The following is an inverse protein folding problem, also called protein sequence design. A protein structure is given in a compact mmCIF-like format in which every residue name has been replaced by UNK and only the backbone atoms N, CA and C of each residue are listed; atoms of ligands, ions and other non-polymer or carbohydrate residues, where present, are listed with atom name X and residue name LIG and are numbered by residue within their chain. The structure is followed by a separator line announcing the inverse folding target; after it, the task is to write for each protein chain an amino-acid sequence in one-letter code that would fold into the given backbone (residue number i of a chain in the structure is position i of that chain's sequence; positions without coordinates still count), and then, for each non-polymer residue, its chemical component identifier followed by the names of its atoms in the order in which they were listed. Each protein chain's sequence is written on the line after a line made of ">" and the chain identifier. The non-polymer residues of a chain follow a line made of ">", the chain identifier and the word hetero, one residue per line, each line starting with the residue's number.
data_IF_701556997785
#
_entry.id   IF_701556997785
#
_cell.length_a   1.000
_cell.length_b   1.000
_cell.length_c   1.000
_cell.angle_alpha   90.00
_cell.angle_beta   90.00
_cell.angle_gamma   90.00
#
_symmetry.space_group_name_H-M   'P 1'
#
loop_
_entity.id
_entity.type
_entity.pdbx_description
1 polymer ?
#
# COMPACT_ATOMS: atom_id res chain seq x y z
N UNK A 1 -4.52 -4.22 -11.80
CA UNK A 1 -3.18 -4.18 -10.93
C UNK A 1 -3.13 -5.54 -10.10
N UNK A 2 -2.01 -6.30 -9.71
CA UNK A 2 -2.43 -7.46 -8.93
C UNK A 2 -1.88 -7.70 -7.51
N UNK A 3 -0.98 -6.77 -7.52
CA UNK A 3 -0.89 -6.57 -6.05
C UNK A 3 -0.37 -5.35 -5.14
N UNK A 4 -0.96 -5.30 -3.91
CA UNK A 4 -0.60 -4.15 -3.03
C UNK A 4 0.18 -4.40 -1.97
N UNK A 5 1.43 -3.71 -1.42
CA UNK A 5 1.96 -4.27 -0.24
C UNK A 5 2.32 -3.04 0.43
N UNK A 6 1.80 -3.20 2.13
CA UNK A 6 1.76 -2.10 2.53
C UNK A 6 3.23 -2.73 3.84
N UNK A 7 3.97 -2.57 4.09
CA UNK A 7 4.84 -2.30 5.56
C UNK A 7 5.18 -1.23 6.63
N UNK A 8 5.45 -1.32 7.79
CA UNK A 8 5.97 -0.22 8.05
C UNK A 8 7.60 0.46 7.97
N UNK A 9 7.21 1.69 8.05
CA UNK A 9 8.37 2.79 7.49
C UNK A 9 9.98 1.73 7.92
N UNK A 10 10.53 1.53 6.77
CA UNK A 10 12.14 0.70 7.05
C UNK A 10 12.22 -0.07 7.17
N UNK A 11 11.04 -0.99 6.75
CA UNK A 11 11.28 -2.32 6.70
C UNK A 11 11.24 -3.15 5.51
N UNK A 12 12.46 -3.92 5.48
CA UNK A 12 13.31 -4.52 4.50
C UNK A 12 12.24 -5.42 3.36
N UNK A 13 11.20 -6.33 4.23
CA UNK A 13 10.26 -6.78 3.93
C UNK A 13 8.91 -6.20 3.79
N UNK A 14 7.96 -6.06 2.46
CA UNK A 14 7.06 -5.46 1.64
C UNK A 14 5.94 -6.37 2.68
N UNK A 15 6.21 -7.28 2.78
CA UNK A 15 5.06 -8.48 3.52
C UNK A 15 4.28 -9.22 2.25
N UNK A 16 3.21 -9.89 2.82
CA UNK A 16 2.20 -10.26 2.05
C UNK A 16 1.26 -9.50 1.32
N UNK A 17 0.99 -9.91 -0.05
CA UNK A 17 0.27 -8.94 -0.60
C UNK A 17 -1.58 -9.05 0.06
N UNK A 18 -1.60 -7.57 0.37
CA UNK A 18 -2.73 -6.90 1.70
C UNK A 18 -4.13 -6.69 1.20
N UNK A 19 -4.13 -6.45 -0.48
CA UNK A 19 -5.72 -6.66 -0.86
C UNK A 19 -6.07 -8.11 -1.26
N UNK A 20 -6.49 -8.71 -0.45
CA UNK A 20 -6.47 -10.03 -0.59
C UNK A 20 -7.71 -10.42 -1.44
N UNK A 21 -8.63 -9.87 -2.03
CA UNK A 21 -9.67 -9.63 -3.58
C UNK A 21 -9.97 -8.83 -4.15
N UNK A 22 -9.28 -7.17 -3.78
CA UNK A 22 -9.87 -6.31 -3.98
C UNK A 22 -8.52 -5.53 -5.23
N UNK A 23 -8.84 -5.28 -6.58
CA UNK A 23 -8.13 -5.25 -7.53
C UNK A 23 -8.02 -3.32 -7.73
N UNK A 24 -7.01 -2.54 -7.42
CA UNK A 24 -7.28 -1.50 -7.43
C UNK A 24 -7.17 -0.78 -8.90
N UNK A 25 -8.69 -0.38 -9.52
CA UNK A 25 -8.50 0.15 -10.59
C UNK A 25 -8.58 1.52 -10.48
N UNK A 26 -8.02 2.43 -11.57
CA UNK A 26 -8.52 4.11 -11.59
C UNK A 26 -10.19 4.50 -10.98
N UNK A 27 -9.54 5.14 -9.82
CA UNK A 27 -10.89 5.70 -9.44
C UNK A 27 -11.45 5.20 -8.62
N UNK A 28 -10.77 3.84 -8.08
CA UNK A 28 -11.58 2.98 -7.04
C UNK A 28 -10.53 2.94 -5.21
N UNK A 29 -10.89 2.52 -4.45
CA UNK A 29 -10.08 2.40 -3.02
C UNK A 29 -10.27 0.77 -2.68
N UNK A 30 -9.20 0.83 -2.46
CA UNK A 30 -8.80 -0.53 -1.61
C UNK A 30 -8.68 -0.08 -0.63
N UNK A 31 -9.51 -1.15 0.53
CA UNK A 31 -9.26 -1.15 2.16
C UNK A 31 -8.47 -2.36 2.58
N UNK A 32 -7.64 -1.70 3.14
CA UNK A 32 -6.48 -2.66 4.02
C UNK A 32 -6.59 -2.72 4.81
N UNK A 33 -6.41 -3.64 6.52
CA UNK A 33 -5.77 -3.46 7.47
C UNK A 33 -4.12 -3.11 7.64
N UNK A 34 -4.05 -2.59 8.60
CA UNK A 34 -2.85 -1.45 8.82
C UNK A 34 -2.48 -2.97 10.24
N UNK A 35 -1.51 -3.32 10.62
CA UNK A 35 -0.76 -4.08 11.79
C UNK A 35 -1.22 -2.44 12.97
N UNK A 36 -1.36 -2.87 13.81
CA UNK A 36 -1.54 -1.75 15.03
C UNK A 36 -0.16 -1.66 15.64
N UNK A 37 0.64 -0.02 15.91
CA UNK A 37 1.52 0.02 16.35
C UNK A 37 2.38 1.06 15.84
N UNK A 38 2.86 1.13 14.46
CA UNK A 38 3.53 2.50 14.20
C UNK A 38 2.71 3.31 12.95
N UNK A 39 2.75 4.15 13.05
CA UNK A 39 2.19 5.44 11.88
C UNK A 39 2.30 5.18 10.64
N UNK A 40 3.76 4.76 10.95
CA UNK A 40 4.90 5.48 9.64
C UNK A 40 4.75 4.37 8.83
N UNK A 41 4.29 3.75 7.47
CA UNK A 41 4.24 3.05 6.62
C UNK A 41 5.14 3.18 5.08
N UNK A 42 5.49 1.96 4.23
CA UNK A 42 5.93 2.12 3.33
C UNK A 42 4.84 1.59 2.53
N UNK A 43 4.28 1.76 1.68
CA UNK A 43 3.83 1.41 0.46
C UNK A 43 4.14 1.54 -0.56
N UNK A 44 4.12 -0.75 -1.16
CA UNK A 44 4.35 -0.48 -2.62
C UNK A 44 3.46 -1.26 -3.50
N UNK A 45 3.02 -0.46 -4.66
CA UNK A 45 1.85 -0.68 -5.58
C UNK A 45 2.74 -1.44 -6.81
N UNK A 46 2.01 -2.94 -6.79
CA UNK A 46 2.43 -3.48 -8.42
C UNK A 46 1.16 -3.06 -9.26
N UNK A 47 1.40 -2.10 -10.70
CA UNK A 47 0.29 -2.23 -11.65
C UNK A 47 0.62 -3.27 -12.53
N UNK A 48 -0.70 -3.38 -13.72
CA UNK A 48 -1.02 -3.86 -14.37
C UNK A 48 -0.25 -4.14 -15.65
N UNK A 49 0.94 -3.59 -16.00
CA UNK A 49 1.98 -2.96 -16.78
C UNK A 49 3.11 -3.52 -16.19
N UNK A 50 3.25 -4.39 -14.96
CA UNK A 50 4.69 -4.65 -14.35
C UNK A 50 4.88 -3.63 -13.88
N UNK A 51 4.95 -2.17 -13.63
CA UNK A 51 5.54 -1.42 -13.13
C UNK A 51 4.93 -1.14 -11.79
N UNK A 52 6.30 -1.18 -10.72
CA UNK A 52 5.68 -0.90 -9.30
C UNK A 52 6.08 0.57 -8.89
N UNK A 53 5.08 1.41 -7.90
CA UNK A 53 5.05 2.84 -7.68
C UNK A 53 5.37 2.55 -6.35
N UNK A 54 6.24 3.31 -5.83
CA UNK A 54 6.17 3.45 -4.03
C UNK A 54 5.95 4.91 -3.85
N UNK A 55 5.33 4.40 -2.18
CA UNK A 55 5.53 5.61 -1.86
C UNK A 55 5.96 5.41 -0.24
N UNK A 56 6.77 5.91 0.02
CA UNK A 56 7.58 5.76 1.60
C UNK A 56 7.20 6.73 2.72
N UNK A 57 7.63 6.29 3.71
CA UNK A 57 6.89 7.30 5.04
C UNK A 57 5.64 7.40 4.94
N UNK A 58 4.56 6.98 4.64
CA UNK A 58 2.84 7.63 4.37
C UNK A 58 3.13 7.43 6.17
N UNK A 59 2.18 8.75 6.45
CA UNK A 59 1.55 8.86 8.08
C UNK A 59 0.67 7.89 8.08
N UNK A 60 0.30 7.10 7.98
CA UNK A 60 -1.59 6.55 8.46
C UNK A 60 -2.12 6.99 9.33
N UNK A 61 -1.51 7.48 10.11
CA UNK A 61 -2.08 8.06 11.44
C UNK A 61 -2.73 9.74 10.88
N UNK A 62 -2.38 10.36 9.64
CA UNK A 62 -2.49 11.21 9.32
C UNK A 62 -3.45 11.55 8.03
N UNK A 63 -3.12 10.55 7.42
CA UNK A 63 -3.57 10.32 6.28
C UNK A 63 -4.21 8.47 6.15
N UNK A 64 -5.45 8.68 6.27
CA UNK A 64 -6.27 7.34 6.01
C UNK A 64 -6.56 7.40 4.55
N UNK A 65 -5.92 7.96 3.36
CA UNK A 65 -6.04 8.32 2.18
C UNK A 65 -4.66 8.12 1.37
N UNK A 66 -4.51 7.60 0.16
CA UNK A 66 -3.12 7.45 -0.43
C UNK A 66 -3.13 7.38 -2.11
N UNK A 67 -3.39 8.20 -2.70
CA UNK A 67 -3.77 8.39 -4.26
C UNK A 67 -2.27 7.85 -4.58
N UNK A 68 -1.85 7.26 -6.07
CA UNK A 68 -1.17 6.55 -7.00
C UNK A 68 -1.34 7.27 -8.50
N UNK A 69 -0.68 7.66 -8.90
CA UNK A 69 -0.61 8.20 -10.35
C UNK A 69 -0.93 7.33 -11.29
#
# INVERSE_FOLDING_TARGET
>A
MDEIHVSPAGSRAWGADRPGQDVLVPGRFARTGLPAGECLHDIRVALADGRAVERRRVGTCTASQVAFP
#
